data_IF_045986677631
#
_entry.id   IF_045986677631
#
_cell.length_a   1.000
_cell.length_b   1.000
_cell.length_c   1.000
_cell.angle_alpha   90.00
_cell.angle_beta   90.00
_cell.angle_gamma   90.00
#
_symmetry.space_group_name_H-M   'P 1'
#
loop_
_entity.id
_entity.type
_entity.pdbx_description
1 polymer ?
#
# COMPACT_ATOMS: atom_id res chain seq x y z
N UNK A 1 -8.05 -2.35 -20.32
CA UNK A 1 -7.14 -2.65 -19.62
C UNK A 1 -5.98 -3.23 -19.50
N UNK A 2 -5.46 -2.64 -19.67
CA UNK A 2 -4.27 -3.11 -19.47
C UNK A 2 -3.89 -3.67 -18.33
N UNK A 3 -4.18 -3.77 -17.50
CA UNK A 3 -3.91 -4.34 -16.21
C UNK A 3 -4.26 -5.76 -16.11
N UNK A 4 -5.35 -6.21 -16.71
CA UNK A 4 -5.38 -7.82 -16.92
C UNK A 4 -3.77 -8.60 -16.59
N UNK A 5 -2.66 -7.71 -17.40
CA UNK A 5 -1.49 -8.68 -17.40
C UNK A 5 -1.11 -8.73 -15.75
N UNK A 6 -0.09 -9.57 -15.23
CA UNK A 6 0.54 -9.76 -13.97
C UNK A 6 1.49 -8.41 -14.59
N UNK A 7 2.50 -7.80 -13.66
CA UNK A 7 3.59 -7.04 -14.01
C UNK A 7 4.78 -8.27 -13.91
N UNK A 8 6.26 -8.21 -14.45
CA UNK A 8 7.32 -8.68 -13.94
C UNK A 8 7.58 -8.70 -12.57
N UNK A 9 7.76 -10.18 -12.01
CA UNK A 9 8.49 -10.44 -10.82
C UNK A 9 9.07 -9.19 -10.33
N UNK A 10 8.70 -9.06 -8.78
CA UNK A 10 10.12 -8.13 -8.26
C UNK A 10 11.74 -8.42 -8.24
N UNK A 11 12.36 -8.13 -8.75
CA UNK A 11 13.77 -8.63 -8.61
C UNK A 11 14.57 -7.91 -7.53
N UNK A 12 15.82 -8.24 -7.42
CA UNK A 12 16.95 -7.44 -6.62
C UNK A 12 16.62 -7.39 -5.33
N UNK A 13 15.50 -8.60 -4.47
CA UNK A 13 15.50 -8.64 -3.31
C UNK A 13 16.14 -9.65 -2.58
N UNK A 14 17.00 -10.44 -3.19
CA UNK A 14 17.04 -11.94 -3.05
C UNK A 14 18.64 -11.73 -1.44
N UNK A 15 19.10 -11.12 -1.73
CA UNK A 15 20.66 -10.72 -1.39
C UNK A 15 20.67 -10.97 0.16
N UNK A 16 19.55 -10.72 0.86
CA UNK A 16 19.24 -11.07 2.47
C UNK A 16 18.93 -12.55 2.61
N UNK A 17 17.82 -13.16 1.81
CA UNK A 17 17.02 -14.14 1.98
C UNK A 17 16.36 -14.56 0.67
N UNK A 18 16.00 -16.16 0.75
CA UNK A 18 15.05 -16.77 -0.26
C UNK A 18 13.89 -16.51 0.22
N UNK A 19 13.56 -16.55 1.15
CA UNK A 19 12.21 -16.54 2.00
C UNK A 19 11.27 -15.61 1.35
N UNK A 20 10.17 -15.81 0.89
CA UNK A 20 9.16 -15.12 0.69
C UNK A 20 8.57 -13.98 1.14
N UNK A 21 8.55 -14.71 2.51
CA UNK A 21 7.70 -13.53 3.91
C UNK A 21 8.98 -12.58 4.16
N UNK A 22 9.78 -12.99 3.79
CA UNK A 22 11.54 -12.04 4.21
C UNK A 22 11.65 -10.70 3.54
N UNK A 23 11.22 -11.62 2.17
CA UNK A 23 11.75 -10.56 1.35
C UNK A 23 10.25 -9.26 0.83
N UNK A 24 9.18 -10.32 1.35
CA UNK A 24 8.21 -9.26 1.50
C UNK A 24 7.70 -7.96 1.98
N UNK A 25 8.86 -8.29 3.78
CA UNK A 25 8.78 -7.80 4.88
C UNK A 25 9.90 -6.66 4.17
N UNK A 26 11.12 -6.86 3.39
CA UNK A 26 12.26 -5.78 2.79
C UNK A 26 11.13 -4.60 2.22
N UNK A 27 10.08 -5.34 1.11
CA UNK A 27 9.54 -3.91 0.02
C UNK A 27 8.73 -3.59 1.01
N UNK A 28 7.13 -4.33 1.79
CA UNK A 28 6.52 -3.52 2.48
C UNK A 28 6.19 -3.47 3.88
N UNK A 29 7.24 -3.91 4.68
CA UNK A 29 7.48 -3.87 6.08
C UNK A 29 7.43 -2.64 7.16
N UNK A 30 8.28 -1.64 6.15
CA UNK A 30 7.81 -0.05 7.01
C UNK A 30 6.62 0.41 7.38
N UNK A 31 6.70 1.29 8.86
CA UNK A 31 5.46 1.52 9.09
C UNK A 31 4.83 2.14 7.92
N UNK A 32 5.75 3.19 7.19
CA UNK A 32 4.66 4.33 6.46
C UNK A 32 4.48 3.61 4.72
N UNK A 33 5.45 2.33 4.94
CA UNK A 33 4.83 2.01 3.42
C UNK A 33 3.51 0.74 3.40
N UNK A 34 3.33 0.31 4.48
CA UNK A 34 2.58 0.00 5.09
C UNK A 34 0.83 0.55 5.15
N UNK A 35 1.12 1.65 6.14
CA UNK A 35 0.16 2.73 6.46
C UNK A 35 -0.43 3.22 4.78
N UNK A 36 0.77 3.68 3.59
CA UNK A 36 -0.15 4.34 2.29
C UNK A 36 -0.71 3.07 2.05
N UNK A 37 -0.23 1.75 2.11
CA UNK A 37 -1.07 0.74 1.07
C UNK A 37 -2.49 0.78 1.52
N UNK A 38 -2.20 0.17 3.02
CA UNK A 38 -3.62 0.19 3.62
C UNK A 38 -4.48 1.46 3.25
N UNK A 39 -4.38 2.65 3.34
CA UNK A 39 -5.01 3.86 2.95
C UNK A 39 -5.44 3.90 1.92
N UNK A 40 -4.69 3.34 1.34
CA UNK A 40 -5.65 2.66 -0.53
C UNK A 40 -6.32 1.77 -0.81
N UNK A 41 -6.31 0.69 0.09
CA UNK A 41 -6.75 -0.67 -0.18
C UNK A 41 -8.41 -0.39 0.73
N UNK A 42 -8.53 0.24 1.98
CA UNK A 42 -9.09 0.06 2.38
C UNK A 42 -10.35 1.68 2.82
N UNK A 43 -9.45 2.65 2.97
CA UNK A 43 -10.19 4.31 2.75
C UNK A 43 -10.05 4.67 1.69
N UNK A 44 -9.19 4.13 0.39
CA UNK A 44 -10.13 4.55 -1.05
C UNK A 44 -9.02 5.77 -1.50
N UNK A 45 -8.10 6.09 -0.74
CA UNK A 45 -7.25 7.31 -0.86
C UNK A 45 -6.68 7.22 -2.20
N UNK A 46 -6.24 8.39 -3.01
CA UNK A 46 -5.84 8.12 -3.96
C UNK A 46 -4.96 9.65 -4.00
N UNK A 47 -5.15 10.79 -3.23
CA UNK A 47 -3.91 12.24 -3.79
C UNK A 47 -3.08 12.03 -2.79
N UNK A 48 -2.11 13.14 -3.03
CA UNK A 48 -0.70 12.94 -1.76
C UNK A 48 -1.83 13.56 -0.57
N UNK A 49 -3.15 14.81 -1.09
CA UNK A 49 -2.96 15.41 -0.10
C UNK A 49 -4.48 14.53 1.19
N UNK A 50 -5.07 13.75 0.14
CA UNK A 50 -5.29 12.41 1.48
C UNK A 50 -4.27 11.89 1.66
N UNK A 51 -3.56 11.30 1.63
CA UNK A 51 -2.81 10.70 2.00
C UNK A 51 -2.13 11.48 3.35
N UNK A 52 -2.03 12.67 3.14
CA UNK A 52 -1.79 13.60 4.40
C UNK A 52 -2.12 13.78 5.42
N UNK A 53 -3.62 13.30 5.22
CA UNK A 53 -4.80 13.61 6.12
C UNK A 53 -4.75 11.92 7.43
N UNK A 54 -3.94 11.10 7.47
CA UNK A 54 -4.14 10.22 8.02
C UNK A 54 -3.92 10.11 9.03
N UNK A 55 -3.97 9.72 10.56
CA UNK A 55 -3.90 10.40 11.86
C UNK A 55 -2.72 9.71 12.25
N UNK A 56 -1.99 9.26 11.46
CA UNK A 56 -0.39 8.64 11.67
C UNK A 56 0.34 9.60 11.50
N UNK A 57 -0.29 10.71 10.89
CA UNK A 57 0.81 12.08 10.39
C UNK A 57 2.06 11.35 9.62
N UNK A 58 2.13 11.26 8.04
CA UNK A 58 3.44 10.57 7.51
C UNK A 58 3.88 12.44 6.87
N UNK A 59 4.80 12.27 7.16
CA UNK A 59 5.53 13.56 6.83
C UNK A 59 5.73 13.39 5.25
N UNK A 60 5.58 14.95 4.34
CA UNK A 60 5.62 14.75 2.99
C UNK A 60 6.81 14.44 2.48
N UNK A 61 7.78 14.20 3.04
CA UNK A 61 8.88 14.11 2.33
C UNK A 61 9.11 12.28 2.32
N UNK A 62 8.75 11.99 3.42
CA UNK A 62 8.16 10.44 3.64
C UNK A 62 7.04 9.78 2.77
N UNK A 63 5.90 10.35 2.37
CA UNK A 63 5.30 10.33 1.66
C UNK A 63 5.49 10.11 0.28
N UNK A 64 6.29 11.30 -0.19
CA UNK A 64 6.73 11.29 -1.61
C UNK A 64 7.63 10.18 -1.50
N UNK A 65 8.79 9.85 -1.06
CA UNK A 65 9.30 8.44 -0.97
C UNK A 65 9.28 6.83 -1.32
N UNK A 66 7.72 7.27 -0.47
CA UNK A 66 7.11 6.11 -0.22
C UNK A 66 6.35 5.65 -1.34
N UNK A 67 5.79 6.89 -2.26
CA UNK A 67 5.12 6.48 -3.21
C UNK A 67 5.54 6.36 -4.20
N UNK A 68 6.83 7.19 -4.53
CA UNK A 68 7.85 6.65 -5.41
C UNK A 68 8.27 4.85 -5.68
N UNK A 69 9.02 4.50 -4.34
CA UNK A 69 9.32 3.13 -4.05
C UNK A 69 8.37 2.34 -4.62
N UNK A 70 6.42 2.67 -3.99
CA UNK A 70 6.12 1.27 -4.50
C UNK A 70 5.32 1.62 -5.61
N UNK A 71 5.63 2.68 -6.50
CA UNK A 71 5.49 2.77 -7.83
C UNK A 71 6.84 1.80 -9.16
N UNK A 72 7.83 2.18 -8.70
CA UNK A 72 8.96 1.42 -8.99
C UNK A 72 8.88 0.18 -8.76
N UNK A 73 8.18 -0.54 -7.64
CA UNK A 73 8.00 -2.13 -7.36
C UNK A 73 6.87 -2.64 -8.22
N UNK A 74 6.07 -1.71 -9.04
CA UNK A 74 4.70 -1.96 -9.82
C UNK A 74 3.56 -2.24 -8.52
N UNK A 75 3.61 -1.67 -7.68
CA UNK A 75 2.23 -2.35 -6.58
C UNK A 75 1.40 -0.94 -6.94
N UNK A 76 1.66 0.45 -7.21
CA UNK A 76 0.77 1.75 -7.56
C UNK A 76 1.19 1.85 -8.95
N UNK A 77 0.21 2.66 -9.37
CA UNK A 77 0.26 3.76 -10.30
C UNK A 77 0.09 5.06 -10.63
N UNK A 78 0.47 6.03 -11.02
CA UNK A 78 0.60 6.86 -10.80
C UNK A 78 -0.09 7.89 -12.38
N UNK A 79 -1.29 8.43 -11.93
CA UNK A 79 -2.10 8.97 -13.50
C UNK A 79 -2.26 10.45 -13.27
N UNK A 80 -2.36 10.54 -14.09
CA UNK A 80 -3.12 12.20 -14.23
C UNK A 80 -4.39 11.90 -14.64
N UNK A 81 -5.11 12.81 -13.55
CA UNK A 81 -6.41 12.93 -14.30
C UNK A 81 -7.27 13.95 -14.56
N UNK A 82 -6.09 15.40 -14.70
CA UNK A 82 -6.42 16.68 -15.31
C UNK A 82 -5.20 17.36 -15.95
N UNK A 83 -5.42 18.03 -16.83
CA UNK A 83 -4.29 18.67 -17.55
C UNK A 83 -3.62 19.78 -17.19
N UNK A 84 -4.78 20.74 -16.52
CA UNK A 84 -4.33 22.66 -16.61
C UNK A 84 -5.09 22.58 -15.59
N UNK A 85 -4.27 22.53 -13.95
CA UNK A 85 -3.24 22.33 -13.62
C UNK A 85 -3.31 21.11 -13.72
N UNK A 86 -1.64 20.34 -13.41
CA UNK A 86 -1.24 18.84 -13.91
C UNK A 86 -2.15 18.33 -12.77
N UNK A 87 -2.50 17.10 -12.40
CA UNK A 87 -3.34 16.85 -11.44
C UNK A 87 -3.22 15.05 -11.43
N UNK A 88 -2.58 14.45 -9.87
CA UNK A 88 -2.05 13.31 -10.11
C UNK A 88 -3.12 12.48 -9.04
N UNK A 89 -3.80 11.30 -10.23
CA UNK A 89 -4.30 10.61 -8.58
C UNK A 89 -2.96 8.93 -9.06
N UNK A 90 -3.55 8.31 -7.62
CA UNK A 90 -2.03 7.09 -7.64
C UNK A 90 -3.44 5.72 -7.06
N UNK A 91 -3.30 4.92 -8.15
CA UNK A 91 -4.21 3.28 -7.67
C UNK A 91 -3.61 2.63 -7.83
N UNK A 92 -3.82 1.29 -6.79
CA UNK A 92 -3.29 0.49 -7.01
C UNK A 92 -3.07 -0.60 -8.50
N UNK A 93 -2.29 -1.37 -8.26
CA UNK A 93 -2.05 -2.39 -9.31
C UNK A 93 -2.51 -3.40 -9.04
N UNK A 94 -2.59 -4.09 -10.11
CA UNK A 94 -3.39 -6.02 -9.38
C UNK A 94 -2.04 -6.43 -8.18
N UNK A 95 -0.91 -6.64 -8.29
CA UNK A 95 0.11 -6.71 -7.72
C UNK A 95 -0.60 -5.68 -6.19
N UNK A 96 -0.43 -4.77 -6.29
CA UNK A 96 -0.93 -4.25 -5.22
C UNK A 96 -2.60 -4.40 -4.50
N UNK A 97 -3.67 -4.92 -4.99
CA UNK A 97 -4.70 -5.74 -5.06
C UNK A 97 -4.57 -6.91 -3.78
N UNK A 98 -3.26 -7.46 -4.52
CA UNK A 98 -3.20 -8.80 -4.34
C UNK A 98 -2.83 -8.70 -2.58
N UNK A 99 -2.35 -7.50 -1.86
CA UNK A 99 -2.33 -7.31 -0.24
C UNK A 99 -3.05 -7.37 -0.19
N UNK A 100 -4.30 -7.10 -0.34
CA UNK A 100 -5.39 -6.97 0.62
C UNK A 100 -5.71 -8.17 1.80
N UNK A 101 -5.77 -9.42 1.30
CA UNK A 101 -5.82 -10.60 2.06
C UNK A 101 -4.53 -10.67 3.65
N UNK A 102 -3.25 -10.25 2.94
CA UNK A 102 -2.43 -9.83 3.83
C UNK A 102 -2.37 -8.72 5.12
N UNK A 103 -2.81 -7.52 4.11
CA UNK A 103 -3.49 -6.89 5.81
C UNK A 103 -4.65 -7.16 6.43
N UNK A 104 -5.42 -7.93 6.02
CA UNK A 104 -6.74 -8.40 6.62
C UNK A 104 -6.51 -8.98 7.37
N UNK A 105 -5.31 -10.30 7.52
CA UNK A 105 -5.08 -11.22 8.28
C UNK A 105 -4.58 -10.48 9.35
N UNK A 106 -3.32 -9.10 9.18
CA UNK A 106 -2.65 -8.29 10.11
C UNK A 106 -3.78 -7.55 11.29
N UNK A 107 -4.77 -7.06 10.42
CA UNK A 107 -5.62 -6.36 11.27
C UNK A 107 -6.65 -7.38 12.37
N UNK A 108 -6.64 -8.39 11.51
CA UNK A 108 -7.32 -9.66 12.67
C UNK A 108 -6.38 -9.78 14.12
N UNK A 109 -5.65 -10.25 13.53
CA UNK A 109 -4.32 -10.75 14.37
C UNK A 109 -4.17 -9.60 15.57
N UNK A 110 -3.99 -8.31 15.00
CA UNK A 110 -3.37 -6.91 16.13
C UNK A 110 -4.94 -7.24 16.72
N UNK A 111 -6.09 -7.10 16.24
CA UNK A 111 -7.14 -6.75 17.10
C UNK A 111 -7.58 -8.05 17.74
N UNK A 112 -6.83 -8.85 17.60
CA UNK A 112 -7.67 -10.09 18.59
C UNK A 112 -5.83 -10.05 19.98
N UNK A 113 -5.26 -9.34 19.67
CA UNK A 113 -3.75 -9.75 20.60
C UNK A 113 -3.39 -8.27 20.95
N UNK A 114 -3.98 -7.14 20.17
CA UNK A 114 -3.40 -5.75 20.91
C UNK A 114 -4.71 -4.85 21.51
N UNK A 115 -4.59 -4.52 23.07
CA UNK A 115 -5.70 -4.55 23.62
C UNK A 115 -5.97 -2.68 23.57
N UNK A 116 -7.00 -2.38 22.79
CA UNK A 116 -7.08 -0.82 22.83
C UNK A 116 -7.30 -0.85 21.64
N UNK A 117 -7.56 -1.49 20.57
CA UNK A 117 -7.11 -1.49 18.86
C UNK A 117 -8.65 -1.21 18.34
N UNK A 118 -9.39 -0.49 17.50
CA UNK A 118 -10.16 -0.41 16.88
C UNK A 118 -11.04 -1.60 16.59
N UNK A 119 -12.53 -1.98 16.69
CA UNK A 119 -13.10 -3.13 15.54
C UNK A 119 -13.46 -2.29 14.19
N UNK A 120 -12.39 -2.61 13.65
CA UNK A 120 -12.96 -2.90 11.80
C UNK A 120 -14.34 -3.13 11.83
N UNK A 121 -15.14 -2.33 10.98
CA UNK A 121 -16.11 -3.33 10.39
C UNK A 121 -16.66 -4.17 9.43
N UNK A 122 -17.11 -5.25 9.44
CA UNK A 122 -17.13 -6.66 8.79
C UNK A 122 -16.91 -6.60 7.74
N UNK A 123 -17.23 -5.52 6.56
CA UNK A 123 -17.43 -5.63 5.42
C UNK A 123 -15.62 -5.00 4.90
N UNK A 124 -15.58 -4.49 5.79
CA UNK A 124 -13.61 -4.45 5.29
C UNK A 124 -12.66 -5.38 5.35
N UNK A 125 -13.09 -6.19 6.07
CA UNK A 125 -12.34 -7.35 6.23
C UNK A 125 -12.76 -8.42 5.61
N UNK A 126 -13.70 -8.70 3.91
CA UNK A 126 -14.08 -9.17 3.31
C UNK A 126 -12.32 -9.16 2.11
N UNK A 127 -12.23 -10.73 1.85
CA UNK A 127 -10.93 -10.74 1.10
C UNK A 127 -11.42 -11.16 -0.54
#
# INVERSE_FOLDING_TARGET
MKNSKHPPPITGCLERSECPSTNTLDLIGDKWTFLVIRDMLFLKKKSFNEFLQSPESIATNILTDRLKRLKEHGIIEKNSYQKNPVRYEYTLTRRGEDLRSLMIEMIRWGNAHIKGTFVPPPKLLKK
#
